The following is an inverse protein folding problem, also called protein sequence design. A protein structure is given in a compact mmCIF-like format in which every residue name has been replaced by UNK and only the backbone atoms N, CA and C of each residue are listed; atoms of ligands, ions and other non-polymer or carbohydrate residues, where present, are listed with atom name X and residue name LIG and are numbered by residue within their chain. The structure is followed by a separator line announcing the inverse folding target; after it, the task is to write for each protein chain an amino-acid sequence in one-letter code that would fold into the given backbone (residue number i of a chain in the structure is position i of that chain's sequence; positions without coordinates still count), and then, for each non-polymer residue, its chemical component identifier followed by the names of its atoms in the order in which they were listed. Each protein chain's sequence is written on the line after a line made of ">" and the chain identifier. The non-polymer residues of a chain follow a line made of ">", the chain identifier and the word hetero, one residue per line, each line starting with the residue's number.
data_IF_682464594020
#
_entry.id   IF_682464594020
#
_cell.length_a   1.000
_cell.length_b   1.000
_cell.length_c   1.000
_cell.angle_alpha   90.00
_cell.angle_beta   90.00
_cell.angle_gamma   90.00
#
_symmetry.space_group_name_H-M   'P 1'
#
loop_
_entity.id
_entity.type
_entity.pdbx_description
1 polymer ?
#
# COMPACT_ATOMS: atom_id res chain seq x y z
N UNK A 1 -14.26 10.70 -10.01
CA UNK A 1 -13.00 10.14 -10.85
C UNK A 1 -12.47 8.87 -10.72
N UNK A 2 -12.44 7.58 -11.28
CA UNK A 2 -11.88 6.27 -10.62
C UNK A 2 -10.14 6.06 -10.34
N UNK A 3 -10.27 5.48 -9.02
CA UNK A 3 -8.52 5.61 -9.01
C UNK A 3 -8.01 4.31 -10.07
N UNK A 4 -6.59 4.75 -10.30
CA UNK A 4 -6.17 3.83 -11.22
C UNK A 4 -5.57 2.39 -10.76
N UNK A 5 -5.34 1.45 -11.81
CA UNK A 5 -5.51 0.12 -11.29
C UNK A 5 -3.73 -0.14 -11.79
N UNK A 6 -3.23 -1.07 -10.96
CA UNK A 6 -1.83 -1.26 -10.63
C UNK A 6 -1.55 -2.45 -10.46
N UNK A 7 -0.63 -3.36 -11.07
CA UNK A 7 -0.03 -4.96 -10.71
C UNK A 7 0.78 -4.74 -9.64
N UNK A 8 0.59 -6.00 -8.85
CA UNK A 8 1.67 -6.15 -7.70
C UNK A 8 3.21 -5.79 -7.98
N UNK A 9 3.49 -5.76 -9.34
CA UNK A 9 4.82 -6.06 -9.96
C UNK A 9 5.38 -4.76 -10.19
N UNK A 10 4.60 -3.51 -10.35
CA UNK A 10 4.38 -2.15 -10.76
C UNK A 10 4.15 -1.76 -9.24
N UNK A 11 3.65 -1.97 -8.28
CA UNK A 11 3.65 -1.73 -6.67
C UNK A 11 4.95 -1.50 -6.02
N UNK A 12 5.66 -2.99 -6.52
CA UNK A 12 7.21 -3.09 -5.78
C UNK A 12 7.97 -2.40 -6.39
N UNK A 13 7.70 -1.81 -7.21
CA UNK A 13 8.67 -0.99 -7.51
C UNK A 13 8.55 0.40 -6.89
N UNK A 14 7.31 1.11 -6.23
CA UNK A 14 7.09 1.61 -5.36
C UNK A 14 7.42 1.80 -3.91
N UNK A 15 9.02 1.61 -3.58
CA UNK A 15 9.28 0.90 -2.28
C UNK A 15 10.28 2.02 -1.59
N UNK A 16 10.33 3.47 -2.53
CA UNK A 16 11.46 4.05 -2.22
C UNK A 16 12.97 4.12 -2.13
N UNK A 17 13.21 3.27 -3.16
CA UNK A 17 14.47 3.12 -3.84
C UNK A 17 14.42 3.03 -5.09
N UNK A 18 13.70 2.03 -5.76
CA UNK A 18 13.61 1.50 -7.11
C UNK A 18 13.01 2.83 -7.90
N UNK A 19 11.77 3.03 -6.78
CA UNK A 19 10.85 4.78 -7.29
C UNK A 19 11.03 5.56 -5.90
N UNK A 20 10.93 6.89 -6.47
CA UNK A 20 10.70 7.24 -5.27
C UNK A 20 9.25 7.44 -4.12
N UNK A 21 8.57 6.99 -5.03
CA UNK A 21 7.32 6.62 -4.09
C UNK A 21 7.10 5.75 -2.90
N UNK A 22 6.93 5.57 -1.83
CA UNK A 22 6.64 4.73 -0.75
C UNK A 22 5.20 4.54 -0.82
N UNK A 23 4.57 3.35 -1.53
CA UNK A 23 3.23 2.61 -1.60
C UNK A 23 2.76 1.41 -1.00
N UNK A 24 1.66 1.33 -0.21
CA UNK A 24 1.41 -0.36 0.35
C UNK A 24 0.06 -0.08 -0.09
N UNK A 25 -0.60 -1.30 -0.07
CA UNK A 25 -1.72 -1.98 -0.41
C UNK A 25 -2.28 -2.56 0.88
N UNK A 26 -3.38 -2.08 1.13
CA UNK A 26 -4.55 -2.72 2.33
C UNK A 26 -5.49 -2.92 1.90
N UNK A 27 -6.59 -4.57 1.77
CA UNK A 27 -7.60 -4.52 1.18
C UNK A 27 -7.91 -4.03 -0.51
N UNK A 28 -6.60 -4.14 -1.15
CA UNK A 28 -6.69 -3.67 -2.59
C UNK A 28 -6.41 -2.52 -2.48
N UNK A 29 -6.34 -1.97 -1.82
CA UNK A 29 -6.41 0.01 -1.93
C UNK A 29 -4.90 -0.10 -1.54
N UNK A 30 -4.73 0.76 -2.76
CA UNK A 30 -3.00 1.63 -2.64
C UNK A 30 -2.79 3.10 -2.26
N UNK A 31 -2.54 3.18 -0.94
CA UNK A 31 -1.74 4.28 -0.32
C UNK A 31 -0.59 4.56 -0.42
N UNK A 32 -0.21 6.39 -0.11
CA UNK A 32 1.44 6.69 -0.46
C UNK A 32 1.46 7.02 0.92
N UNK A 33 2.05 6.59 1.54
CA UNK A 33 2.64 6.88 3.11
C UNK A 33 3.84 7.48 2.85
N UNK A 34 4.72 7.93 2.36
CA UNK A 34 5.70 8.63 1.78
C UNK A 34 5.78 9.83 3.16
N UNK A 35 4.94 10.70 3.41
CA UNK A 35 4.58 11.55 4.82
C UNK A 35 4.57 10.89 5.93
N UNK A 36 4.90 9.39 6.27
CA UNK A 36 4.74 8.88 7.26
C UNK A 36 6.67 8.87 7.68
N UNK A 37 7.04 9.24 8.77
CA UNK A 37 8.41 9.44 9.40
C UNK A 37 8.27 8.00 9.82
N UNK A 38 7.51 6.92 10.02
CA UNK A 38 7.71 5.04 9.72
C UNK A 38 8.05 4.83 9.32
N UNK A 39 7.94 5.30 8.15
CA UNK A 39 7.87 4.63 6.32
C UNK A 39 9.47 5.12 5.98
N UNK A 40 10.41 6.11 6.46
CA UNK A 40 11.37 6.54 5.96
C UNK A 40 12.06 4.95 5.18
N UNK A 41 12.45 5.73 3.72
CA UNK A 41 13.27 5.17 3.23
C UNK A 41 12.76 4.07 2.61
N UNK A 42 11.07 3.69 2.49
CA UNK A 42 10.29 2.49 2.31
C UNK A 42 10.67 0.84 3.18
N UNK A 43 10.81 1.83 4.49
CA UNK A 43 10.77 0.73 5.75
C UNK A 43 10.33 0.99 6.95
N UNK A 44 9.57 0.15 7.28
CA UNK A 44 8.43 0.15 8.13
C UNK A 44 8.75 -0.82 9.40
N UNK A 45 9.96 -1.18 10.72
CA UNK A 45 10.32 -2.16 11.04
C UNK A 45 11.40 -3.59 10.22
N UNK A 46 9.93 -4.44 10.50
CA UNK A 46 10.38 -5.84 9.84
C UNK A 46 9.52 -5.97 8.46
N UNK A 47 8.70 -4.58 7.74
CA UNK A 47 7.84 -4.54 6.76
C UNK A 47 8.39 -3.56 5.76
N UNK A 48 8.47 -3.68 4.30
CA UNK A 48 8.49 -2.83 3.36
C UNK A 48 7.63 -2.93 2.43
N UNK A 49 7.94 -1.38 2.10
CA UNK A 49 6.62 -0.96 1.00
C UNK A 49 6.83 -1.15 -0.21
N UNK A 50 6.03 -1.33 -0.88
CA UNK A 50 5.76 -2.15 -2.37
C UNK A 50 5.20 -3.56 -2.71
N UNK A 51 4.07 -3.35 -1.35
CA UNK A 51 3.64 -4.72 -1.04
C UNK A 51 2.03 -4.80 -0.68
N UNK A 52 1.53 -5.91 -1.05
CA UNK A 52 0.18 -5.85 -0.14
C UNK A 52 0.48 -6.15 1.32
N UNK A 53 -0.18 -5.52 2.30
CA UNK A 53 0.39 -5.53 3.81
C UNK A 53 -1.10 -5.74 4.51
N UNK A 54 -1.79 -6.73 4.33
CA UNK A 54 -3.40 -6.95 4.50
C UNK A 54 -3.33 -8.11 5.62
N UNK A 55 -2.76 -8.74 5.55
CA UNK A 55 -2.26 -10.12 5.99
C UNK A 55 -1.41 -9.60 7.27
N UNK A 56 -0.26 -8.85 7.08
CA UNK A 56 0.74 -8.61 8.13
C UNK A 56 0.20 -7.22 9.64
N UNK A 57 -0.44 -6.71 8.79
CA UNK A 57 -2.04 -5.47 9.54
C UNK A 57 -2.52 -6.16 10.39
N UNK A 58 -2.61 -7.97 10.69
CA UNK A 58 -3.55 -7.93 11.60
C UNK A 58 -2.58 -8.56 12.53
N UNK A 59 -1.33 -8.98 12.65
CA UNK A 59 -0.24 -8.51 13.90
C UNK A 59 -0.16 -7.42 14.25
N UNK A 60 -0.25 -6.46 13.75
CA UNK A 60 0.13 -5.24 14.06
C UNK A 60 -0.55 -4.50 15.19
N UNK A 61 0.48 -3.72 16.13
CA UNK A 61 -0.04 -3.02 17.46
C UNK A 61 -0.96 -1.69 17.42
N UNK A 62 -1.06 -1.97 15.86
CA UNK A 62 -2.06 -0.81 15.20
C UNK A 62 -3.51 -1.32 14.47
N UNK A 63 -4.45 -0.69 13.88
CA UNK A 63 -5.85 -1.42 13.18
C UNK A 63 -4.94 -0.26 12.00
N UNK A 64 -6.42 -0.47 10.97
CA UNK A 64 -6.37 0.35 9.81
C UNK A 64 -6.75 1.55 9.30
N UNK A 65 -7.45 1.86 10.70
CA UNK A 65 -7.48 3.52 10.76
C UNK A 65 -6.17 4.46 10.27
N UNK A 66 -5.22 4.03 10.51
CA UNK A 66 -4.08 4.37 10.52
C UNK A 66 -4.04 5.17 8.56
N UNK A 67 -4.72 4.24 8.34
CA UNK A 67 -4.99 5.01 6.55
C UNK A 67 -5.77 6.12 5.96
N UNK A 68 -6.67 6.52 6.78
CA UNK A 68 -7.43 7.68 7.18
C UNK A 68 -6.07 8.98 6.99
N UNK A 69 -5.15 9.03 6.88
CA UNK A 69 -3.83 10.09 7.05
C UNK A 69 -3.39 9.64 5.94
N UNK A 70 -3.65 9.23 4.91
CA UNK A 70 -2.92 8.95 3.88
C UNK A 70 -3.84 8.90 2.33
N UNK A 71 -3.09 9.08 1.58
CA UNK A 71 -3.94 9.50 0.49
C UNK A 71 -4.23 8.13 -0.87
N UNK A 72 -5.41 7.76 -0.99
CA UNK A 72 -5.47 6.27 -2.02
C UNK A 72 -5.15 6.57 -2.90
N UNK A 73 -4.11 6.24 -3.43
CA UNK A 73 -3.46 6.46 -4.97
C UNK A 73 -3.85 5.71 -6.29
N UNK A 74 -4.27 4.39 -5.74
CA UNK A 74 -4.94 3.07 -6.50
C UNK A 74 -5.23 2.34 -6.23
N UNK A 75 -5.51 0.85 -7.35
CA UNK A 75 -6.20 -0.25 -6.57
C UNK A 75 -5.44 -1.03 -7.14
N UNK A 76 -5.55 -2.03 -6.32
CA UNK A 76 -4.61 -3.55 -7.22
C UNK A 76 -5.33 -4.48 -7.94
N UNK A 77 -4.72 -3.99 -9.22
CA UNK A 77 -5.37 -5.42 -10.20
C UNK A 77 -5.89 -6.42 -9.34
N UNK A 78 -7.00 -7.02 -10.14
CA UNK A 78 -7.02 -8.29 -9.75
C UNK A 78 -7.18 -8.64 -8.51
N UNK A 79 -7.15 -7.89 -7.50
CA UNK A 79 -6.82 -7.52 -6.11
C UNK A 79 -8.15 -9.25 -5.34
N UNK A 80 -7.85 -10.25 -4.45
CA UNK A 80 -8.95 -10.87 -3.94
C UNK A 80 -9.64 -10.04 -2.90
N UNK A 81 -9.07 -8.80 -2.85
CA UNK A 81 -10.22 -8.23 -1.57
C UNK A 81 -11.05 -7.14 -2.26
N UNK A 82 -10.80 -7.28 -3.25
CA UNK A 82 -11.77 -5.94 -3.90
C UNK A 82 -12.47 -6.58 -5.08
N UNK A 83 -14.00 -6.50 -5.16
CA UNK A 83 -14.95 -7.37 -5.97
C UNK A 83 -14.79 -6.79 -7.20
N UNK A 84 -14.67 -7.95 -8.35
CA UNK A 84 -14.64 -7.69 -9.75
C UNK A 84 -16.24 -7.33 -10.16
N UNK A 85 -15.80 -6.08 -10.81
CA UNK A 85 -16.86 -5.23 -11.56
C UNK A 85 -16.93 -6.23 -12.63
N UNK A 86 -18.66 -6.74 -12.58
CA UNK A 86 -18.57 -7.41 -13.71
C UNK A 86 -19.45 -6.40 -15.17
#
# INVERSE_FOLDING_TARGET
>A
MALPEYTLQQLALRNGQDREEIWVAYLGVIYDVRKSRLWRDGKHYEHWAGQDLTEELQDAPHNANVFDKFEAVGLVKNSVYLPRQE
#
